data_IF_110617787946
#
_entry.id   IF_110617787946
#
_cell.length_a   1.000
_cell.length_b   1.000
_cell.length_c   1.000
_cell.angle_alpha   90.00
_cell.angle_beta   90.00
_cell.angle_gamma   90.00
#
_symmetry.space_group_name_H-M   'P 1'
#
loop_
_entity.id
_entity.type
_entity.pdbx_description
1 polymer ?
#
# COMPACT_ATOMS: atom_id res chain seq x y z
N UNK A 1 -12.12 -3.37 23.96
CA UNK A 1 -10.25 -3.82 24.21
C UNK A 1 -9.57 -2.57 24.49
N UNK A 2 -8.60 -2.13 25.06
CA UNK A 2 -7.97 -1.18 24.85
C UNK A 2 -7.05 -1.32 23.75
N UNK A 3 -6.15 0.00 23.14
CA UNK A 3 -5.24 -0.03 22.05
C UNK A 3 -4.36 -1.05 22.17
N UNK A 4 -3.64 -0.85 23.16
CA UNK A 4 -2.67 -2.38 23.75
C UNK A 4 -3.11 -3.95 22.93
N UNK A 5 -4.38 -4.03 23.33
CA UNK A 5 -5.27 -5.94 23.15
C UNK A 5 -5.13 -5.60 21.64
N UNK A 6 -5.72 -4.64 20.86
CA UNK A 6 -6.12 -4.27 19.32
C UNK A 6 -4.75 -4.20 18.78
N UNK A 7 -3.48 -4.00 19.07
CA UNK A 7 -2.14 -3.55 18.49
C UNK A 7 -1.91 -5.14 18.38
N UNK A 8 -1.55 -5.92 19.68
CA UNK A 8 -1.47 -7.24 19.75
C UNK A 8 -2.58 -8.47 18.93
N UNK A 9 -3.66 -8.42 18.77
CA UNK A 9 -4.33 -8.77 17.69
C UNK A 9 -3.83 -8.66 15.86
N UNK A 10 -3.48 -7.17 15.91
CA UNK A 10 -2.93 -6.81 14.57
C UNK A 10 -1.53 -7.48 14.43
N UNK A 11 -0.72 -7.29 15.20
CA UNK A 11 0.70 -8.37 15.12
C UNK A 11 0.59 -9.44 15.11
N UNK A 12 -0.33 -10.24 16.07
CA UNK A 12 -0.41 -11.71 15.84
C UNK A 12 -0.96 -12.51 14.51
N UNK A 13 -1.95 -11.25 13.75
CA UNK A 13 -2.72 -11.87 12.77
C UNK A 13 -1.87 -11.67 11.91
N UNK A 14 -1.36 -10.63 11.55
CA UNK A 14 -0.84 -9.80 10.59
C UNK A 14 0.60 -10.69 9.83
N UNK A 15 0.97 -11.42 11.62
CA UNK A 15 2.19 -12.26 11.52
C UNK A 15 1.76 -14.12 10.96
N UNK A 16 0.75 -14.32 11.79
CA UNK A 16 -0.14 -15.33 10.87
C UNK A 16 -0.54 -15.17 9.21
N UNK A 17 -0.93 -14.59 8.77
CA UNK A 17 -0.79 -14.35 7.32
C UNK A 17 -0.04 -14.16 6.89
N UNK A 18 0.69 -13.23 7.34
CA UNK A 18 1.72 -13.61 6.70
C UNK A 18 3.03 -14.54 6.45
N UNK A 19 3.14 -15.79 6.98
CA UNK A 19 3.48 -17.03 7.11
C UNK A 19 2.89 -17.88 6.20
N UNK A 20 1.64 -17.93 6.48
CA UNK A 20 0.56 -18.70 5.64
C UNK A 20 0.58 -17.99 3.91
N UNK A 21 0.58 -16.92 4.09
CA UNK A 21 1.34 -16.23 2.22
C UNK A 21 2.59 -16.86 2.33
N UNK A 22 3.73 -16.71 3.07
CA UNK A 22 5.07 -17.32 2.84
C UNK A 22 4.94 -18.92 2.22
N UNK A 23 4.37 -19.60 3.21
CA UNK A 23 4.00 -20.78 2.79
C UNK A 23 3.17 -21.16 1.76
N UNK A 24 2.15 -20.70 1.00
CA UNK A 24 1.97 -20.47 -0.36
C UNK A 24 2.66 -20.01 -1.15
N UNK A 25 3.70 -19.66 -0.81
CA UNK A 25 4.72 -19.17 -2.06
C UNK A 25 4.11 -17.64 -2.77
N UNK A 26 3.18 -16.85 -1.98
CA UNK A 26 2.77 -15.48 -2.22
C UNK A 26 3.35 -14.57 -1.82
N UNK A 27 3.31 -13.66 -2.43
CA UNK A 27 3.73 -11.73 -1.46
C UNK A 27 2.85 -11.62 0.04
N UNK A 28 4.21 -11.33 0.99
CA UNK A 28 3.86 -10.95 2.31
C UNK A 28 2.48 -10.19 2.45
N UNK A 29 2.57 -9.23 1.48
CA UNK A 29 1.53 -8.10 1.49
C UNK A 29 0.06 -8.81 1.20
N UNK A 30 -0.02 -10.05 0.56
CA UNK A 30 -1.06 -10.30 0.49
C UNK A 30 -1.79 -10.95 1.86
N UNK A 31 -0.55 -11.56 2.73
CA UNK A 31 -1.05 -11.92 3.95
C UNK A 31 -1.35 -11.08 5.17
N UNK A 32 -0.83 -9.70 4.95
CA UNK A 32 -0.99 -8.66 5.38
C UNK A 32 -2.73 -8.19 5.46
N UNK A 33 -3.05 -7.79 4.22
CA UNK A 33 -4.04 -7.71 3.77
C UNK A 33 -5.09 -8.12 3.98
N UNK A 34 -4.89 -9.64 4.00
CA UNK A 34 -6.45 -10.77 4.96
C UNK A 34 -6.34 -10.80 5.91
N UNK A 35 -5.04 -10.50 6.79
CA UNK A 35 -5.32 -10.30 8.08
C UNK A 35 -6.01 -9.39 8.77
N UNK A 36 -5.94 -8.04 8.24
CA UNK A 36 -6.52 -6.79 8.16
C UNK A 36 -8.24 -7.11 7.92
N UNK A 37 -8.39 -7.79 6.61
CA UNK A 37 -10.24 -8.15 6.19
C UNK A 37 -10.50 -8.94 7.33
N UNK A 38 -9.66 -9.95 8.26
CA UNK A 38 -9.98 -10.87 9.04
C UNK A 38 -10.42 -10.39 10.51
N UNK A 39 -9.54 -9.55 10.52
CA UNK A 39 -9.44 -8.78 12.01
C UNK A 39 -10.91 -7.28 11.99
N UNK A 40 -10.55 -7.26 10.63
CA UNK A 40 -11.57 -5.66 10.43
C UNK A 40 -13.00 -6.14 11.08
N UNK A 41 -13.58 -4.82 10.98
CA UNK A 41 -15.05 -5.38 11.63
C UNK A 41 -16.65 -5.87 10.74
N UNK A 42 -15.81 -6.00 9.80
CA UNK A 42 -17.07 -6.41 8.68
C UNK A 42 -16.74 -8.27 8.59
N UNK A 43 -16.29 -8.95 10.07
CA UNK A 43 -16.16 -9.89 9.77
C UNK A 43 -16.61 -10.86 11.14
N UNK A 44 -17.18 -11.60 11.41
CA UNK A 44 -17.81 -12.55 12.46
C UNK A 44 -16.87 -12.72 13.67
N UNK A 45 -15.93 -12.84 13.88
CA UNK A 45 -14.67 -12.96 14.45
C UNK A 45 -14.11 -11.90 15.47
N UNK A 46 -12.79 -12.64 16.35
CA UNK A 46 -12.49 -11.21 16.85
C UNK A 46 -12.20 -9.57 16.11
N UNK A 47 -12.09 -8.84 16.60
CA UNK A 47 -12.66 -7.46 15.74
C UNK A 47 -11.73 -6.56 16.77
N UNK A 48 -11.28 -5.28 16.02
CA UNK A 48 -10.28 -4.63 16.60
C UNK A 48 -11.29 -3.22 16.86
N UNK A 49 -11.45 -2.75 18.07
CA UNK A 49 -12.75 -1.38 18.32
C UNK A 49 -12.29 -0.26 18.17
N UNK A 50 -10.60 -0.41 18.47
CA UNK A 50 -9.91 1.42 18.35
C UNK A 50 -9.26 1.73 16.96
N UNK A 51 -10.34 1.53 15.53
CA UNK A 51 -10.15 2.37 14.49
C UNK A 51 -9.51 3.74 14.26
N UNK A 52 -9.92 4.26 14.84
CA UNK A 52 -9.53 6.01 14.72
C UNK A 52 -8.14 6.35 15.16
N UNK A 53 -7.40 5.54 16.50
CA UNK A 53 -6.11 5.97 17.52
C UNK A 53 -5.46 4.57 16.35
N UNK A 54 -5.75 3.56 15.72
CA UNK A 54 -4.96 2.73 15.22
C UNK A 54 -4.47 3.34 13.53
N UNK A 55 -5.77 4.18 12.82
CA UNK A 55 -5.49 4.91 11.64
C UNK A 55 -4.46 6.06 12.64
N UNK A 56 -4.63 6.62 12.99
CA UNK A 56 -3.16 7.67 13.37
C UNK A 56 -1.98 6.54 13.74
N UNK A 57 -2.20 5.79 14.41
CA UNK A 57 -1.04 5.11 14.76
C UNK A 57 -0.11 4.82 13.20
N UNK A 58 -0.85 4.00 12.04
CA UNK A 58 -0.39 3.56 10.95
C UNK A 58 -0.28 4.94 10.15
N UNK A 59 -0.92 6.21 10.00
CA UNK A 59 -0.03 7.31 9.25
C UNK A 59 1.30 7.82 10.19
N UNK A 60 1.55 7.54 11.66
CA UNK A 60 2.82 7.92 12.08
C UNK A 60 3.49 6.86 11.70
N UNK A 61 3.56 5.35 11.70
CA UNK A 61 4.14 4.36 11.06
C UNK A 61 4.62 4.37 9.78
N UNK A 62 3.95 5.39 8.77
CA UNK A 62 4.03 5.50 7.14
C UNK A 62 4.87 6.27 7.34
N UNK A 63 4.75 7.80 8.22
CA UNK A 63 5.36 8.94 8.08
C UNK A 63 7.08 8.81 8.44
N UNK A 64 7.12 7.85 9.84
CA UNK A 64 8.38 7.30 10.05
C UNK A 64 8.95 6.19 9.05
N UNK A 65 8.62 5.61 8.45
CA UNK A 65 9.00 4.66 7.21
C UNK A 65 9.75 5.14 5.93
N UNK A 66 8.28 6.36 5.74
CA UNK A 66 9.03 7.60 4.65
C UNK A 66 10.10 8.21 5.03
N UNK A 67 10.11 8.45 6.13
CA UNK A 67 11.16 9.82 7.03
C UNK A 67 13.05 8.62 6.74
N UNK A 68 12.74 7.13 7.62
CA UNK A 68 13.70 6.65 7.11
C UNK A 68 14.33 6.41 6.08
N UNK A 69 13.29 5.86 4.73
CA UNK A 69 13.46 5.83 3.79
C UNK A 69 14.39 6.73 3.03
N UNK A 70 13.89 8.38 3.29
CA UNK A 70 14.90 9.21 2.84
C UNK A 70 16.03 9.69 3.15
N UNK A 71 16.19 9.00 4.43
CA UNK A 71 17.44 9.01 5.35
C UNK A 71 18.78 8.24 4.70
N UNK A 72 17.60 6.90 3.78
CA UNK A 72 18.50 5.78 3.81
C UNK A 72 19.25 6.55 2.68
N UNK A 73 18.18 6.85 1.26
CA UNK A 73 19.08 7.18 0.55
C UNK A 73 19.62 8.37 -0.19
N UNK A 74 20.58 8.27 -0.44
CA UNK A 74 21.51 9.11 -0.93
C UNK A 74 21.21 9.61 -2.11
N UNK A 75 21.30 11.12 -2.14
CA UNK A 75 21.42 12.11 -3.59
C UNK A 75 22.57 11.53 -4.91
N UNK A 76 23.87 10.60 -4.41
CA UNK A 76 24.46 10.14 -4.86
C UNK A 76 23.96 9.06 -5.80
N UNK A 77 22.84 8.12 -5.09
CA UNK A 77 22.68 6.72 -5.65
C UNK A 77 21.43 7.06 -6.85
N UNK A 78 21.29 8.17 -6.61
CA UNK A 78 19.59 9.41 -7.54
C UNK A 78 20.67 9.69 -9.18
N UNK A 79 22.29 10.01 -8.88
CA UNK A 79 22.47 10.25 -9.57
C UNK A 79 22.80 9.32 -11.41
N UNK A 80 22.84 8.21 -11.38
CA UNK A 80 22.98 7.13 -11.98
C UNK A 80 21.67 7.20 -12.82
N UNK A 81 20.68 6.66 -12.07
CA UNK A 81 19.28 7.25 -12.85
C UNK A 81 18.35 8.27 -12.29
N UNK A 82 19.13 9.47 -12.17
CA UNK A 82 18.46 11.08 -12.43
C UNK A 82 17.92 11.08 -13.87
N UNK A 83 18.04 10.77 -15.14
CA UNK A 83 17.42 10.98 -16.16
C UNK A 83 15.96 10.65 -16.07
N UNK A 84 15.95 9.06 -15.30
CA UNK A 84 14.66 8.05 -15.48
C UNK A 84 13.88 8.96 -14.22
N UNK A 85 14.49 9.35 -12.72
CA UNK A 85 13.67 10.19 -11.84
C UNK A 85 13.23 10.71 -12.27
N UNK A 86 14.10 11.91 -13.00
CA UNK A 86 12.91 13.61 -13.60
C UNK A 86 12.16 13.33 -14.81
N UNK A 87 12.32 12.33 -15.77
CA UNK A 87 11.25 12.44 -16.69
C UNK A 87 10.63 11.43 -16.59
N UNK A 88 11.37 10.15 -16.74
CA UNK A 88 10.85 8.62 -16.96
C UNK A 88 9.69 8.64 -15.77
N UNK A 89 9.55 8.89 -14.03
CA UNK A 89 8.56 8.79 -13.49
C UNK A 89 7.65 9.63 -13.65
N UNK A 90 7.53 11.39 -13.80
CA UNK A 90 6.05 11.97 -14.85
C UNK A 90 5.74 11.22 -15.60
N UNK A 91 6.17 11.27 -16.85
CA UNK A 91 6.10 10.65 -18.25
C UNK A 91 4.95 9.19 -17.81
N UNK A 92 5.74 8.15 -16.82
CA UNK A 92 5.24 6.57 -16.63
C UNK A 92 3.99 7.32 -15.76
N UNK A 93 3.79 8.19 -14.68
CA UNK A 93 2.35 8.58 -13.92
C UNK A 93 1.53 8.98 -14.75
N UNK A 94 1.81 10.24 -15.87
CA UNK A 94 0.64 10.57 -16.58
C UNK A 94 0.31 9.97 -17.48
N UNK A 95 0.90 8.81 -18.20
CA UNK A 95 0.61 7.40 -19.03
C UNK A 95 -0.48 6.46 -18.07
N UNK A 96 0.07 6.68 -16.98
CA UNK A 96 -0.63 5.55 -15.99
C UNK A 96 -1.92 5.96 -15.80
N UNK A 97 -2.30 7.66 -15.18
CA UNK A 97 -3.63 7.74 -15.04
C UNK A 97 -4.44 8.24 -16.67
N UNK A 98 -3.59 8.19 -17.67
CA UNK A 98 -4.15 8.22 -19.04
C UNK A 98 -4.87 7.05 -19.26
N UNK A 99 -3.91 6.17 -19.23
CA UNK A 99 -4.55 4.82 -19.55
C UNK A 99 -5.91 4.24 -18.41
N UNK A 100 -5.53 4.44 -17.08
CA UNK A 100 -6.76 4.10 -16.13
C UNK A 100 -7.75 4.75 -16.03
N UNK A 101 -7.82 6.08 -17.04
CA UNK A 101 -8.76 7.06 -17.20
C UNK A 101 -9.73 6.30 -18.37
N UNK A 102 -8.73 6.23 -19.49
CA UNK A 102 -9.38 5.43 -20.37
C UNK A 102 -10.17 3.94 -20.46
N UNK A 103 -9.45 3.45 -19.27
CA UNK A 103 -10.78 2.34 -19.05
C UNK A 103 -12.05 2.59 -18.25
N UNK A 104 -11.89 3.63 -17.61
CA UNK A 104 -13.01 4.32 -16.66
C UNK A 104 -13.66 4.59 -17.20
N UNK A 105 -13.56 5.28 -18.39
CA UNK A 105 -14.78 5.66 -19.66
C UNK A 105 -15.23 4.59 -20.47
N UNK A 106 -14.66 3.32 -20.41
CA UNK A 106 -14.81 2.12 -21.04
C UNK A 106 -15.92 1.64 -20.26
N UNK A 107 -15.37 1.67 -18.98
CA UNK A 107 -16.67 1.18 -17.83
C UNK A 107 -17.31 2.05 -17.50
N UNK A 108 -17.89 2.90 -18.18
CA UNK A 108 -19.46 3.76 -17.90
C UNK A 108 -19.14 4.84 -16.97
N UNK A 109 -17.78 4.90 -16.33
CA UNK A 109 -17.44 5.64 -15.38
C UNK A 109 -17.61 7.36 -15.66
N UNK A 110 -18.18 8.12 -14.76
CA UNK A 110 -17.97 9.48 -15.09
C UNK A 110 -16.47 9.96 -15.08
N UNK A 111 -16.51 11.38 -15.70
CA UNK A 111 -15.27 11.96 -16.43
C UNK A 111 -14.13 11.89 -14.51
N UNK A 112 -15.01 12.63 -14.11
CA UNK A 112 -14.21 13.05 -12.56
C UNK A 112 -14.11 11.48 -12.02
N UNK A 113 -14.88 10.52 -11.50
CA UNK A 113 -14.41 9.29 -11.52
C UNK A 113 -13.33 8.53 -11.92
N UNK A 114 -13.07 8.62 -13.61
CA UNK A 114 -12.28 8.23 -14.23
C UNK A 114 -11.24 8.70 -14.37
N UNK A 115 -10.94 9.79 -14.04
CA UNK A 115 -9.95 10.58 -13.38
C UNK A 115 -9.07 9.67 -11.89
N UNK A 116 -9.83 9.74 -11.09
CA UNK A 116 -9.78 9.27 -9.77
C UNK A 116 -9.15 7.70 -9.69
N UNK A 117 -10.11 7.27 -10.77
CA UNK A 117 -9.72 5.94 -11.00
C UNK A 117 -8.18 5.70 -11.48
N UNK A 118 -7.89 6.50 -12.60
CA UNK A 118 -6.53 6.45 -13.43
C UNK A 118 -5.47 7.06 -12.07
N UNK A 119 -5.67 7.98 -11.16
CA UNK A 119 -4.93 8.59 -10.10
C UNK A 119 -4.86 7.20 -9.19
N UNK A 120 -5.49 6.49 -8.57
CA UNK A 120 -5.65 5.41 -8.05
C UNK A 120 -4.55 4.02 -8.62
N UNK A 121 -4.75 4.19 -10.01
CA UNK A 121 -3.58 3.13 -10.56
C UNK A 121 -2.04 3.58 -10.97
N UNK A 122 -1.79 4.81 -10.93
CA UNK A 122 -1.01 5.48 -11.23
C UNK A 122 0.90 5.03 -10.59
N UNK A 123 0.43 5.09 -8.64
CA UNK A 123 1.30 4.76 -7.61
C UNK A 123 1.77 3.29 -8.78
N UNK A 124 3.33 2.86 -8.86
CA UNK A 124 3.84 1.15 -8.73
C UNK A 124 4.83 1.42 -7.60
N UNK A 125 4.15 0.08 -6.48
CA UNK A 125 5.13 0.17 -5.67
C UNK A 125 6.13 -1.31 -6.18
N UNK A 126 7.56 -0.50 -6.20
CA UNK A 126 7.99 -0.78 -7.00
C UNK A 126 8.73 -2.37 -5.85
N UNK A 127 8.64 -2.48 -4.70
CA UNK A 127 9.20 -3.50 -3.66
C UNK A 127 8.49 -4.18 -3.92
N UNK A 128 7.53 -4.68 -4.54
CA UNK A 128 6.70 -5.95 -4.80
C UNK A 128 7.44 -6.64 -6.17
N UNK A 129 7.56 -6.13 -6.97
CA UNK A 129 8.15 -6.18 -8.19
C UNK A 129 9.62 -6.73 -8.10
N UNK A 130 10.56 -6.51 -7.65
CA UNK A 130 11.98 -6.64 -7.15
C UNK A 130 11.76 -8.34 -5.85
N UNK A 131 10.62 -8.77 -5.67
CA UNK A 131 10.80 -10.12 -4.67
C UNK A 131 10.30 -10.81 -5.71
N UNK A 132 11.06 -11.17 -7.44
CA UNK A 132 10.80 -12.03 -8.18
C UNK A 132 12.20 -12.72 -8.16
#
# INVERSE_FOLDING_TARGET
MGIAADLAIIVVAALAGGMIAQLLRQPLIVGYILAGVIVGPYTAGVTVGSREEIALLAEIGVALLLFTLGIEFSLKDLRPVRRVAIFGTPIQVLLGIGLGYGVGQMLGLDWLASLWFGVALGPSNTMIVLKT
#
